data_IF_262960250320
#
_entry.id   IF_262960250320
#
_cell.length_a   1.000
_cell.length_b   1.000
_cell.length_c   1.000
_cell.angle_alpha   90.00
_cell.angle_beta   90.00
_cell.angle_gamma   90.00
#
_symmetry.space_group_name_H-M   'P 1'
#
loop_
_entity.id
_entity.type
_entity.pdbx_description
1 polymer ?
#
# COMPACT_ATOMS: atom_id res chain seq x y z
N UNK A 1 -8.90 17.62 -28.82
CA UNK A 1 -7.61 17.41 -28.24
C UNK A 1 -7.28 15.84 -28.00
N UNK A 2 -6.20 15.54 -28.52
CA UNK A 2 -6.32 13.84 -28.40
C UNK A 2 -5.60 13.63 -26.95
N UNK A 3 -6.50 12.65 -26.61
CA UNK A 3 -6.41 11.39 -25.47
C UNK A 3 -5.10 10.30 -25.64
N UNK A 4 -4.16 10.82 -25.38
CA UNK A 4 -2.97 9.63 -25.64
C UNK A 4 -2.97 8.64 -25.10
N UNK A 5 -3.28 7.50 -25.17
CA UNK A 5 -3.20 6.27 -24.56
C UNK A 5 -2.35 5.44 -24.53
N UNK A 6 -1.38 5.78 -22.90
CA UNK A 6 -0.21 5.30 -22.99
C UNK A 6 -0.45 4.08 -22.05
N UNK A 7 -0.21 2.66 -22.15
CA UNK A 7 -0.96 1.63 -21.20
C UNK A 7 0.95 1.44 -20.39
N UNK A 8 0.58 1.40 -19.23
CA UNK A 8 1.58 1.26 -18.24
C UNK A 8 1.87 -0.96 -18.12
N UNK A 9 2.28 -1.08 -18.35
CA UNK A 9 1.90 -2.83 -18.39
C UNK A 9 2.61 -3.45 -16.89
N UNK A 10 2.46 -2.75 -15.50
CA UNK A 10 3.23 -3.31 -14.29
C UNK A 10 3.14 -5.15 -15.06
N UNK A 11 4.21 -5.73 -15.15
CA UNK A 11 4.83 -7.32 -14.98
C UNK A 11 5.21 -7.35 -13.58
N UNK A 12 4.23 -8.09 -13.40
CA UNK A 12 4.96 -9.90 -12.67
C UNK A 12 3.84 -10.65 -12.08
N UNK A 13 3.63 -12.21 -12.19
CA UNK A 13 2.85 -12.95 -11.97
C UNK A 13 1.48 -13.23 -12.02
N UNK A 14 1.25 -13.87 -13.33
CA UNK A 14 0.32 -14.29 -13.80
C UNK A 14 -1.45 -13.38 -13.65
N UNK A 15 -1.04 -12.47 -13.65
CA UNK A 15 -2.50 -11.59 -13.93
C UNK A 15 -2.26 -10.20 -14.26
N UNK A 16 -2.58 -10.46 -15.72
CA UNK A 16 -2.69 -8.97 -16.22
C UNK A 16 -3.56 -7.95 -15.59
N UNK A 17 -3.49 -7.14 -14.59
CA UNK A 17 -4.51 -5.92 -14.44
C UNK A 17 -3.60 -5.31 -15.21
N UNK A 18 -4.82 -4.71 -16.38
CA UNK A 18 -4.75 -3.24 -16.93
C UNK A 18 -5.20 -2.06 -16.33
N UNK A 19 -4.08 -1.40 -15.54
CA UNK A 19 -4.27 -0.12 -15.23
C UNK A 19 -4.38 0.83 -15.84
N UNK A 20 -5.80 1.34 -16.48
CA UNK A 20 -5.70 2.50 -17.60
C UNK A 20 -5.44 4.04 -17.13
N UNK A 21 -4.36 4.49 -17.14
CA UNK A 21 -3.90 6.15 -17.35
C UNK A 21 -4.74 6.74 -18.12
N UNK A 22 -5.82 7.55 -17.65
CA UNK A 22 -6.59 8.50 -17.84
C UNK A 22 -5.68 9.64 -17.58
N UNK A 23 -4.74 10.02 -18.38
CA UNK A 23 -4.13 11.67 -18.08
C UNK A 23 -5.23 12.51 -18.74
N UNK A 24 -5.72 13.01 -18.20
CA UNK A 24 -5.67 14.85 -18.69
C UNK A 24 -4.89 15.29 -18.56
N UNK A 25 -4.48 16.02 -19.81
CA UNK A 25 -2.84 16.82 -20.13
C UNK A 25 -3.49 18.25 -19.61
N UNK A 26 -2.42 18.52 -18.10
CA UNK A 26 -2.80 19.60 -17.42
C UNK A 26 -1.45 20.35 -18.05
N UNK A 27 -1.91 21.54 -18.34
CA UNK A 27 -0.64 22.46 -19.05
C UNK A 27 0.08 23.21 -17.61
N UNK A 28 1.36 22.20 -18.65
CA UNK A 28 2.51 22.15 -17.37
C UNK A 28 2.79 23.76 -16.69
N UNK A 29 2.79 23.33 -15.15
CA UNK A 29 3.21 24.53 -13.96
C UNK A 29 3.65 23.66 -12.61
N UNK A 30 4.77 23.68 -12.55
CA UNK A 30 5.58 23.29 -12.12
C UNK A 30 6.06 21.83 -11.49
N UNK A 31 7.20 21.32 -11.76
CA UNK A 31 7.38 19.50 -11.34
C UNK A 31 7.78 19.74 -10.28
N UNK A 32 6.55 19.44 -9.43
CA UNK A 32 6.88 19.17 -7.57
C UNK A 32 7.21 17.87 -7.82
N UNK A 33 8.86 18.10 -7.34
CA UNK A 33 9.52 16.80 -7.37
C UNK A 33 8.78 15.89 -6.31
N UNK A 34 8.27 14.23 -6.59
CA UNK A 34 7.36 13.59 -5.64
C UNK A 34 8.28 12.90 -5.10
N UNK A 35 8.29 13.42 -3.86
CA UNK A 35 9.06 12.53 -2.81
C UNK A 35 8.48 11.32 -1.58
N UNK A 36 8.76 10.37 -2.30
CA UNK A 36 8.29 9.33 -1.41
C UNK A 36 8.92 9.47 0.34
N UNK A 37 8.62 9.30 1.39
CA UNK A 37 8.58 9.29 2.45
C UNK A 37 9.99 8.45 3.27
N UNK A 38 10.45 8.05 4.19
CA UNK A 38 11.05 6.97 4.27
C UNK A 38 10.17 5.39 4.83
N UNK A 39 10.59 4.18 4.55
CA UNK A 39 9.18 3.48 4.91
C UNK A 39 9.29 3.51 6.43
N UNK A 40 7.66 2.91 7.27
CA UNK A 40 7.82 3.11 8.33
C UNK A 40 8.45 2.15 9.20
N UNK A 41 8.67 2.65 10.49
CA UNK A 41 9.86 2.03 11.36
C UNK A 41 9.28 0.76 11.64
N UNK A 42 10.25 -0.52 11.54
CA UNK A 42 10.05 -1.94 11.72
C UNK A 42 10.79 -2.56 12.90
N UNK A 43 11.50 -1.94 13.97
CA UNK A 43 12.47 -2.22 14.67
C UNK A 43 12.00 -1.17 16.12
N UNK A 44 11.52 -1.70 17.14
CA UNK A 44 11.43 -1.46 18.49
C UNK A 44 12.22 -1.08 19.27
N UNK A 45 13.31 -0.38 19.57
CA UNK A 45 14.20 0.04 20.42
C UNK A 45 13.75 -0.04 21.89
N UNK A 46 12.65 0.42 22.31
CA UNK A 46 12.15 0.65 23.52
C UNK A 46 11.21 -0.08 24.09
N UNK A 47 10.88 -1.11 23.27
CA UNK A 47 10.81 -2.54 24.00
C UNK A 47 10.69 -3.62 23.73
N UNK A 48 10.88 -4.66 24.61
CA UNK A 48 11.62 -5.95 24.51
C UNK A 48 10.09 -6.58 23.42
N UNK A 49 9.80 -6.80 22.43
CA UNK A 49 8.70 -7.46 21.91
C UNK A 49 8.56 -8.70 22.16
N UNK A 50 7.44 -9.02 22.35
CA UNK A 50 6.47 -10.34 23.19
C UNK A 50 5.95 -11.08 22.07
N UNK A 51 6.75 -12.24 21.93
CA UNK A 51 5.81 -13.21 21.12
C UNK A 51 4.54 -13.83 21.72
N UNK A 52 3.45 -13.11 21.82
CA UNK A 52 2.51 -13.88 21.93
C UNK A 52 2.00 -14.91 20.90
N UNK A 53 1.15 -15.65 21.24
CA UNK A 53 0.11 -16.85 20.57
C UNK A 53 -0.53 -16.19 19.60
N UNK A 54 -1.09 -15.60 19.96
CA UNK A 54 -1.81 -14.04 18.94
C UNK A 54 -0.96 -13.85 17.78
N UNK A 55 0.28 -13.14 18.17
CA UNK A 55 0.96 -12.50 17.17
C UNK A 55 1.90 -13.73 16.32
N UNK A 56 1.49 -15.05 17.08
CA UNK A 56 2.46 -16.10 16.37
C UNK A 56 1.35 -16.54 14.97
N UNK A 57 0.17 -16.54 15.45
CA UNK A 57 -1.13 -16.86 14.81
C UNK A 57 -1.03 -15.62 13.81
N UNK A 58 -1.53 -14.57 14.18
CA UNK A 58 -1.39 -13.44 12.84
C UNK A 58 0.00 -13.95 11.77
N UNK A 59 0.83 -13.51 12.52
CA UNK A 59 2.41 -13.90 11.04
C UNK A 59 2.55 -15.54 10.48
N UNK A 60 1.83 -16.49 11.07
CA UNK A 60 1.70 -17.73 10.60
C UNK A 60 0.30 -18.36 9.57
N UNK A 61 -0.94 -17.41 9.81
CA UNK A 61 -2.24 -17.57 9.26
C UNK A 61 -2.30 -16.56 8.80
N UNK A 62 -2.25 -15.41 9.21
CA UNK A 62 -3.27 -14.28 8.42
C UNK A 62 -2.22 -13.51 7.63
N UNK A 63 -0.91 -13.29 8.12
CA UNK A 63 -0.14 -12.87 7.16
C UNK A 63 0.19 -13.56 6.00
N UNK A 64 0.03 -14.87 6.28
CA UNK A 64 0.69 -15.81 5.35
C UNK A 64 -0.62 -16.20 3.96
N UNK A 65 -2.25 -16.38 4.58
CA UNK A 65 -3.04 -15.89 4.01
C UNK A 65 -3.15 -14.40 3.40
N UNK A 66 -3.27 -13.48 3.49
CA UNK A 66 -3.28 -12.31 3.01
C UNK A 66 -1.79 -12.06 2.01
N UNK A 67 -0.91 -12.93 1.85
CA UNK A 67 0.03 -12.29 1.37
C UNK A 67 0.35 -12.90 -0.25
N UNK A 68 -0.68 -14.45 -0.04
CA UNK A 68 -0.83 -15.84 -1.29
C UNK A 68 -1.84 -15.22 -1.63
N UNK A 69 -3.03 -14.12 -1.11
CA UNK A 69 -4.04 -14.05 -2.18
C UNK A 69 -3.95 -12.66 -3.30
N UNK A 70 -4.38 -13.57 -4.48
CA UNK A 70 -4.61 -12.80 -6.05
C UNK A 70 -4.40 -11.37 -6.15
N UNK A 71 -5.46 -10.64 -5.00
CA UNK A 71 -5.28 -9.50 -5.34
C UNK A 71 -4.53 -8.43 -4.28
N UNK A 72 -3.73 -9.21 -3.49
CA UNK A 72 -2.45 -8.66 -2.48
C UNK A 72 -1.47 -7.83 -2.78
N UNK A 73 -1.09 -8.18 -4.77
CA UNK A 73 0.01 -7.52 -4.88
C UNK A 73 0.37 -6.05 -4.60
N UNK A 74 -0.80 -5.06 -4.56
CA UNK A 74 -0.76 -3.66 -4.36
C UNK A 74 -0.32 -3.09 -3.33
N UNK A 75 -0.05 -4.09 -2.13
CA UNK A 75 -0.36 -4.12 -0.71
C UNK A 75 1.23 -5.10 -0.29
N UNK A 76 1.95 -5.33 -0.63
CA UNK A 76 3.10 -6.40 -0.91
C UNK A 76 4.21 -4.83 -0.83
N UNK A 77 4.49 -3.96 -0.99
CA UNK A 77 5.13 -2.86 -0.44
C UNK A 77 4.58 -1.25 -0.18
N UNK A 78 5.44 -0.53 0.24
CA UNK A 78 5.25 0.73 0.22
C UNK A 78 4.88 1.38 -0.57
N UNK A 79 3.46 1.94 -0.76
CA UNK A 79 3.17 3.15 -1.56
C UNK A 79 4.15 3.90 -2.67
N UNK A 80 4.79 3.85 -4.02
CA UNK A 80 5.45 4.31 -4.96
C UNK A 80 4.81 5.72 -5.27
N UNK A 81 4.07 6.86 -4.41
CA UNK A 81 3.87 7.76 -5.12
C UNK A 81 4.47 8.58 -6.34
N UNK A 82 5.86 8.53 -6.60
CA UNK A 82 6.51 9.18 -7.70
C UNK A 82 6.71 7.91 -8.77
N UNK A 83 6.84 6.90 -8.40
CA UNK A 83 6.62 5.64 -9.77
C UNK A 83 4.87 5.77 -9.92
N UNK A 84 3.69 6.12 -9.81
CA UNK A 84 2.41 5.94 -9.45
C UNK A 84 2.19 7.35 -9.74
N UNK A 85 2.91 8.44 -10.28
CA UNK A 85 3.00 9.85 -10.62
C UNK A 85 1.40 10.13 -9.37
N UNK A 86 1.64 10.28 -8.32
CA UNK A 86 0.57 10.44 -7.07
C UNK A 86 0.52 11.90 -6.33
N UNK A 87 0.80 12.91 -6.84
CA UNK A 87 1.71 14.03 -6.60
C UNK A 87 0.87 14.19 -4.65
N UNK A 88 0.04 13.53 -4.29
CA UNK A 88 -1.48 14.16 -3.22
C UNK A 88 -1.50 13.15 -2.14
N UNK A 89 -0.35 11.87 -2.66
CA UNK A 89 -0.76 10.17 -1.64
C UNK A 89 -0.37 10.75 -0.45
N UNK A 90 0.78 11.17 -0.33
CA UNK A 90 1.32 11.94 0.84
C UNK A 90 0.86 12.60 1.78
N UNK A 91 0.05 13.51 1.12
CA UNK A 91 -0.89 14.87 1.51
C UNK A 91 -1.81 14.24 2.40
N UNK A 92 -2.53 13.07 1.68
CA UNK A 92 -3.51 12.43 1.82
C UNK A 92 -3.37 11.65 2.83
N UNK A 93 -2.64 10.87 2.90
CA UNK A 93 -2.19 9.67 3.81
C UNK A 93 -1.17 9.80 4.87
N UNK A 94 -1.53 10.11 5.99
CA UNK A 94 -0.66 10.56 6.86
C UNK A 94 -0.47 9.28 7.92
N UNK A 95 -0.96 8.39 7.51
CA UNK A 95 0.04 6.88 8.48
C UNK A 95 0.30 6.16 6.91
N UNK A 96 0.90 5.79 6.30
CA UNK A 96 1.20 4.65 5.52
C UNK A 96 1.67 3.49 6.19
N UNK A 97 1.07 2.34 5.38
CA UNK A 97 1.33 1.36 5.99
C UNK A 97 0.97 0.06 4.68
N UNK A 98 1.44 -1.14 4.68
CA UNK A 98 2.04 -2.05 3.99
C UNK A 98 2.27 -3.62 4.34
N UNK A 99 1.80 -4.47 3.48
CA UNK A 99 2.35 -6.08 3.73
C UNK A 99 3.81 -6.15 4.28
N UNK A 100 4.67 -5.65 3.46
CA UNK A 100 5.98 -5.98 3.82
C UNK A 100 6.73 -5.37 5.28
N UNK A 101 5.86 -4.21 5.24
CA UNK A 101 5.77 -3.71 6.47
C UNK A 101 5.82 -4.09 7.85
N UNK A 102 4.00 -4.61 7.70
CA UNK A 102 3.49 -5.13 8.86
C UNK A 102 4.30 -6.89 8.97
N UNK A 103 4.88 -7.63 8.03
CA UNK A 103 5.67 -8.65 7.74
C UNK A 103 6.89 -8.53 8.51
N UNK A 104 7.71 -7.28 8.44
CA UNK A 104 8.59 -6.91 9.06
C UNK A 104 9.14 -6.84 10.38
N UNK A 105 7.55 -6.03 10.87
CA UNK A 105 7.19 -5.77 12.18
C UNK A 105 6.93 -7.32 13.13
N UNK A 106 6.36 -8.13 12.39
CA UNK A 106 6.10 -9.40 12.85
C UNK A 106 7.24 -10.18 13.29
N UNK A 107 8.66 -10.04 12.21
CA UNK A 107 9.31 -10.89 12.31
C UNK A 107 10.47 -10.57 13.26
N UNK A 108 10.35 -8.96 14.01
CA UNK A 108 11.30 -8.10 14.61
C UNK A 108 10.96 -8.24 15.88
N UNK A 109 9.25 -8.68 15.98
CA UNK A 109 8.84 -8.57 17.37
C UNK A 109 8.51 -7.18 17.55
N UNK A 110 8.10 -6.36 16.46
CA UNK A 110 7.92 -4.86 16.75
C UNK A 110 6.89 -4.69 17.77
N UNK A 111 5.63 -5.89 17.79
CA UNK A 111 4.20 -5.49 18.50
C UNK A 111 4.40 -6.12 19.46
N UNK A 112 3.69 -5.66 20.65
CA UNK A 112 3.65 -6.07 22.39
C UNK A 112 2.02 -6.84 22.20
N UNK A 113 1.49 -6.62 21.63
CA UNK A 113 0.25 -6.61 21.46
C UNK A 113 -0.30 -7.05 19.88
N UNK A 114 -1.40 -8.09 19.92
CA UNK A 114 -2.19 -8.43 18.51
C UNK A 114 -2.73 -7.49 18.09
N UNK A 115 -3.28 -6.14 18.93
CA UNK A 115 -4.34 -5.30 18.73
C UNK A 115 -3.10 -4.51 17.88
N UNK A 116 -2.21 -4.06 18.02
CA UNK A 116 -1.26 -3.37 17.12
C UNK A 116 -1.20 -3.55 15.83
N UNK A 117 -0.89 -5.39 15.66
CA UNK A 117 -0.71 -5.71 14.41
C UNK A 117 -2.08 -5.60 13.63
N UNK A 118 -3.81 -6.06 13.96
CA UNK A 118 -4.06 -5.72 13.87
C UNK A 118 -4.89 -4.25 13.66
N UNK A 119 -4.25 -3.08 14.22
CA UNK A 119 -4.46 -1.53 13.70
C UNK A 119 -3.96 -1.07 12.64
N UNK A 120 -2.84 -1.76 12.30
CA UNK A 120 -1.86 -1.75 11.06
C UNK A 120 -2.44 -2.38 9.84
N UNK A 121 -3.10 -3.52 10.03
CA UNK A 121 -3.66 -3.86 8.82
C UNK A 121 -5.38 -2.91 8.41
N UNK A 122 -5.80 -2.95 9.90
CA UNK A 122 -6.89 -1.97 9.04
C UNK A 122 -6.27 -0.48 8.43
N UNK A 123 -5.43 -0.14 8.98
CA UNK A 123 -4.24 1.35 8.78
C UNK A 123 -4.38 1.00 7.27
N UNK A 124 -3.46 -0.24 6.95
CA UNK A 124 -3.47 -0.49 5.04
C UNK A 124 -4.61 -0.16 4.35
N UNK A 125 -5.60 -0.92 4.80
CA UNK A 125 -6.81 -0.94 4.25
C UNK A 125 -7.54 0.41 3.86
N UNK A 126 -7.99 0.86 5.39
CA UNK A 126 -8.01 2.29 5.38
C UNK A 126 -7.72 3.40 4.31
N UNK A 127 -6.42 3.16 4.30
CA UNK A 127 -5.57 4.60 3.61
C UNK A 127 -6.18 3.96 1.93
N UNK A 128 -6.46 3.14 1.85
CA UNK A 128 -6.44 2.58 0.17
C UNK A 128 -8.47 2.65 -0.09
N UNK A 129 -9.34 2.73 1.02
CA UNK A 129 -10.34 3.06 0.87
C UNK A 129 -10.55 4.81 0.78
N UNK A 130 -9.59 5.36 1.40
CA UNK A 130 -9.48 7.08 1.38
C UNK A 130 -9.29 7.40 0.41
N UNK A 131 -8.54 6.73 -0.34
CA UNK A 131 -7.46 7.71 -1.22
C UNK A 131 -8.18 7.02 -2.59
N UNK A 132 -8.63 6.09 -2.62
CA UNK A 132 -9.58 5.82 -3.71
C UNK A 132 -10.85 6.16 -3.84
N UNK A 133 -11.59 6.69 -2.71
CA UNK A 133 -13.08 7.03 -2.83
C UNK A 133 -12.89 8.59 -2.97
N UNK A 134 -11.90 9.05 -2.64
CA UNK A 134 -11.60 10.40 -2.97
C UNK A 134 -11.08 10.59 -4.75
N UNK A 135 -11.10 9.74 -5.31
CA UNK A 135 -10.20 9.33 -6.94
C UNK A 135 -11.57 8.31 -7.59
N UNK A 136 -12.65 8.90 -7.73
CA UNK A 136 -14.19 8.29 -8.31
C UNK A 136 -13.26 7.99 -9.73
N UNK A 137 -12.24 8.20 -10.43
CA UNK A 137 -12.11 7.88 -11.52
C UNK A 137 -11.10 6.60 -11.52
N UNK A 138 -10.00 5.83 -9.83
CA UNK A 138 -9.29 5.25 -10.38
C UNK A 138 -10.12 4.01 -9.22
N UNK A 139 -11.44 4.49 -8.58
CA UNK A 139 -12.53 3.96 -8.21
C UNK A 139 -13.46 2.52 -9.40
N UNK A 140 -13.52 3.35 -10.66
CA UNK A 140 -14.16 2.07 -11.90
C UNK A 140 -13.64 1.40 -12.14
N UNK A 141 -12.05 1.47 -11.98
CA UNK A 141 -11.21 0.12 -12.37
C UNK A 141 -10.73 -0.41 -11.06
N UNK A 142 -10.69 -0.44 -9.91
CA UNK A 142 -10.39 -1.57 -9.15
C UNK A 142 -12.01 -1.95 -8.71
N UNK A 143 -12.93 -1.90 -9.21
CA UNK A 143 -13.78 -2.64 -9.43
C UNK A 143 -13.65 -3.72 -10.47
N UNK A 144 -13.17 -4.71 -9.43
CA UNK A 144 -13.15 -6.21 -10.42
C UNK A 144 -14.13 -6.33 -11.95
N UNK A 145 -13.51 -6.98 -12.85
CA UNK A 145 -13.48 -7.78 -13.78
C UNK A 145 -12.55 -9.15 -13.48
#
# INVERSE_FOLDING_TARGET
MNAQKETITLVNQGTNIRMRKYGMSVPSQHHSIIINPPPPEYINNNSSGCQTNQLQYLQRVVMKAMWRHNFSWPFHQPVDAAALNLPDYYSIIKKPMDLSTIKKRLEHNYYTKAAECIEDFKTMFLNCYIYNKVRPVLCVELSIY
#
